data_IF_996206869490
#
_entry.id   IF_996206869490
#
_cell.length_a   1.000
_cell.length_b   1.000
_cell.length_c   1.000
_cell.angle_alpha   90.00
_cell.angle_beta   90.00
_cell.angle_gamma   90.00
#
_symmetry.space_group_name_H-M   'P 1'
#
loop_
_entity.id
_entity.type
_entity.pdbx_description
1 polymer ?
#
# COMPACT_ATOMS: atom_id res chain seq x y z
N UNK A 1 -21.86 2.31 10.73
CA UNK A 1 -20.62 2.20 10.10
C UNK A 1 -20.78 1.48 9.02
N UNK A 2 -20.35 2.20 7.97
CA UNK A 2 -21.14 1.85 6.23
C UNK A 2 -19.45 0.65 5.69
N UNK A 3 -20.12 -0.46 5.27
CA UNK A 3 -18.66 -0.86 4.95
C UNK A 3 -19.00 -1.68 3.09
N UNK A 4 -17.97 -1.33 2.23
CA UNK A 4 -17.94 -2.19 1.42
C UNK A 4 -16.54 -2.77 1.32
N UNK A 5 -16.52 -3.86 0.46
CA UNK A 5 -15.82 -5.03 0.92
C UNK A 5 -15.51 -6.24 -0.98
N UNK A 6 -14.47 -6.72 -0.71
CA UNK A 6 -14.12 -7.26 -2.13
C UNK A 6 -13.08 -7.92 -1.75
N UNK A 7 -12.72 -9.12 -2.78
CA UNK A 7 -11.33 -10.32 -2.53
C UNK A 7 -10.26 -9.70 -1.93
N UNK A 8 -9.91 -9.43 -0.58
CA UNK A 8 -8.70 -9.37 -0.15
C UNK A 8 -8.46 -7.85 0.49
N UNK A 9 -10.02 -7.13 0.68
CA UNK A 9 -9.89 -5.92 0.67
C UNK A 9 -11.31 -5.46 1.45
N UNK A 10 -11.20 -4.49 2.31
CA UNK A 10 -12.62 -3.64 2.99
C UNK A 10 -12.44 -2.68 3.15
N UNK A 11 -13.08 -1.83 3.33
CA UNK A 11 -13.44 -0.19 3.33
C UNK A 11 -14.32 0.04 4.82
N UNK A 12 -14.30 0.93 5.10
CA UNK A 12 -15.45 1.46 6.43
C UNK A 12 -15.37 2.93 6.01
N UNK A 13 -16.60 3.38 6.24
CA UNK A 13 -16.76 4.64 6.85
C UNK A 13 -17.07 5.03 8.04
N UNK A 14 -16.90 5.59 9.06
CA UNK A 14 -17.70 5.93 10.15
C UNK A 14 -18.04 7.63 10.59
N UNK A 15 -19.44 7.30 10.43
CA UNK A 15 -19.96 8.91 10.57
C UNK A 15 -19.83 9.60 12.16
N UNK A 16 -20.00 8.47 12.91
CA UNK A 16 -19.47 9.22 14.14
C UNK A 16 -18.10 10.34 14.01
N UNK A 17 -17.18 9.83 13.62
CA UNK A 17 -16.34 10.55 13.51
C UNK A 17 -15.64 10.97 12.19
N UNK A 18 -16.01 10.29 11.30
CA UNK A 18 -16.53 11.17 10.22
C UNK A 18 -14.84 10.37 8.79
N UNK A 19 -14.34 9.45 9.94
CA UNK A 19 -13.29 8.61 9.13
C UNK A 19 -13.26 7.23 8.36
N UNK A 20 -12.82 7.23 7.27
CA UNK A 20 -12.57 6.15 5.88
C UNK A 20 -11.10 5.22 6.66
N UNK A 21 -11.95 3.80 6.72
CA UNK A 21 -10.71 2.94 7.36
C UNK A 21 -10.61 1.93 6.67
N UNK A 22 -9.79 1.47 6.18
CA UNK A 22 -9.25 0.18 5.20
C UNK A 22 -8.48 -1.23 5.44
N UNK A 23 -9.19 -1.78 5.80
CA UNK A 23 -7.97 -3.34 5.90
C UNK A 23 -7.82 -4.04 4.54
N UNK A 24 -6.65 -4.21 4.34
CA UNK A 24 -5.84 -5.40 3.28
C UNK A 24 -5.35 -6.75 4.24
N UNK A 25 -6.06 -7.89 3.02
CA UNK A 25 -5.90 -8.94 3.86
C UNK A 25 -7.06 -9.51 4.97
N UNK A 26 -6.22 -10.31 6.15
CA UNK A 26 -7.12 -11.02 7.32
C UNK A 26 -5.74 -11.63 8.14
N UNK A 27 -6.04 -11.59 9.51
CA UNK A 27 -5.74 -12.51 10.67
C UNK A 27 -4.42 -11.66 10.40
N UNK A 28 -3.12 -12.63 10.56
CA UNK A 28 -1.90 -12.81 10.49
C UNK A 28 -1.51 -12.00 9.52
N UNK A 29 -1.99 -11.99 8.18
CA UNK A 29 -1.39 -11.42 7.01
C UNK A 29 -2.16 -10.02 6.57
N UNK A 30 -2.31 -9.29 7.51
CA UNK A 30 -3.41 -7.85 7.53
C UNK A 30 -2.41 -6.45 7.46
N UNK A 31 -2.96 -5.45 6.65
CA UNK A 31 -2.52 -4.15 6.68
C UNK A 31 -3.53 -3.18 7.20
N UNK A 32 -3.49 -2.39 7.85
CA UNK A 32 -4.57 -1.41 8.11
C UNK A 32 -4.45 0.48 7.68
N UNK A 33 -5.24 0.78 7.13
CA UNK A 33 -5.14 2.08 6.68
C UNK A 33 -6.54 3.09 6.59
N UNK A 34 -5.78 4.38 7.43
CA UNK A 34 -6.81 5.31 7.00
C UNK A 34 -6.70 5.83 5.67
N UNK A 35 -7.68 5.93 5.06
CA UNK A 35 -7.99 6.85 4.16
C UNK A 35 -9.02 7.62 3.84
N UNK A 36 -8.94 8.03 1.98
CA UNK A 36 -9.38 9.74 2.01
C UNK A 36 -10.81 8.90 1.41
N UNK A 37 -11.69 9.69 1.62
CA UNK A 37 -13.05 10.05 0.85
C UNK A 37 -13.36 9.67 -0.15
N UNK A 38 -11.94 10.03 -1.28
CA UNK A 38 -11.77 10.13 -2.42
C UNK A 38 -11.37 8.43 -2.72
N UNK A 39 -10.78 7.94 -2.36
CA UNK A 39 -9.91 6.52 -2.22
C UNK A 39 -11.68 5.19 -2.16
N UNK A 40 -12.10 6.01 -0.61
CA UNK A 40 -13.55 5.09 -0.26
C UNK A 40 -14.59 5.58 -1.59
N UNK A 41 -15.09 6.59 -2.09
CA UNK A 41 -15.91 6.86 -3.30
C UNK A 41 -15.46 5.85 -4.29
N UNK A 42 -14.60 5.46 -4.80
CA UNK A 42 -14.27 5.13 -6.02
C UNK A 42 -12.89 3.30 -5.82
N UNK A 43 -13.20 2.83 -4.47
CA UNK A 43 -12.87 1.80 -4.78
C UNK A 43 -13.55 0.28 -5.13
N UNK A 44 -14.88 1.21 -5.36
CA UNK A 44 -15.70 0.05 -5.76
C UNK A 44 -15.93 -0.22 -7.18
N UNK A 45 -15.30 1.46 -7.63
CA UNK A 45 -15.74 1.34 -9.19
C UNK A 45 -15.71 -0.38 -10.78
N UNK A 46 -16.03 -0.07 -10.85
CA UNK A 46 -16.12 -1.21 -11.84
C UNK A 46 -14.70 -1.01 -13.14
N UNK A 47 -14.07 0.13 -12.96
CA UNK A 47 -13.20 0.33 -13.94
C UNK A 47 -11.65 0.40 -13.42
N UNK A 48 -11.67 0.09 -11.73
CA UNK A 48 -10.59 -0.19 -11.21
C UNK A 48 -10.24 -1.22 -10.93
N UNK A 49 -9.02 -1.94 -11.43
CA UNK A 49 -8.77 -3.01 -11.72
C UNK A 49 -8.30 -3.65 -10.41
N UNK A 50 -7.42 -3.09 -9.81
CA UNK A 50 -6.80 -2.70 -8.11
C UNK A 50 -7.34 -2.54 -7.36
N UNK A 51 -8.33 -2.93 -6.57
CA UNK A 51 -8.86 -2.01 -5.41
C UNK A 51 -7.76 -1.82 -4.28
N UNK A 52 -7.08 -2.91 -4.09
CA UNK A 52 -5.79 -3.06 -2.80
C UNK A 52 -4.75 -2.12 -3.12
N UNK A 53 -4.00 -1.81 -4.32
CA UNK A 53 -3.42 -1.17 -4.81
C UNK A 53 -4.02 0.65 -4.74
N UNK A 54 -4.81 1.34 -4.86
CA UNK A 54 -5.72 2.21 -4.72
C UNK A 54 -5.82 2.66 -3.14
N UNK A 55 -6.46 1.04 -2.32
CA UNK A 55 -6.01 1.52 -0.92
C UNK A 55 -4.74 1.46 0.06
N UNK A 56 -4.01 1.05 -0.57
CA UNK A 56 -2.14 1.36 -0.22
C UNK A 56 -1.66 2.90 -0.22
N UNK A 57 -2.65 3.56 -0.96
CA UNK A 57 -2.42 5.00 -0.99
C UNK A 57 -3.07 5.78 0.17
N UNK A 58 -3.56 5.14 1.00
CA UNK A 58 -3.64 5.81 2.17
C UNK A 58 -2.42 5.77 3.55
N UNK A 59 -2.64 6.45 4.21
CA UNK A 59 -1.92 6.51 5.59
C UNK A 59 -2.02 4.77 5.73
N UNK A 60 -0.67 4.01 5.99
CA UNK A 60 -0.46 2.69 6.95
C UNK A 60 -0.79 3.06 8.26
N UNK A 61 -1.68 2.08 9.25
CA UNK A 61 -1.52 2.35 10.56
C UNK A 61 -0.82 1.15 11.03
N UNK A 62 -1.08 -0.13 10.44
CA UNK A 62 -0.38 -1.09 10.83
C UNK A 62 -0.40 -2.33 9.81
N UNK A 63 0.75 -3.13 9.91
CA UNK A 63 0.80 -4.46 9.34
C UNK A 63 1.45 -5.31 10.04
N UNK A 64 0.70 -6.73 9.72
CA UNK A 64 1.19 -8.22 10.10
C UNK A 64 1.67 -9.35 9.13
N UNK A 65 2.59 -9.40 9.26
CA UNK A 65 3.04 -10.64 8.35
C UNK A 65 3.30 -12.06 8.54
N UNK A 66 3.03 -12.95 7.78
CA UNK A 66 2.94 -14.25 8.40
C UNK A 66 4.08 -14.77 7.45
N UNK A 67 5.76 -14.73 7.33
CA UNK A 67 6.35 -14.93 5.85
C UNK A 67 6.62 -16.26 6.32
N UNK A 68 6.50 -16.91 4.83
CA UNK A 68 7.04 -18.31 4.65
C UNK A 68 8.60 -18.43 4.96
N UNK A 69 9.28 -17.12 4.31
CA UNK A 69 10.90 -17.23 4.76
C UNK A 69 11.47 -16.89 5.81
N UNK A 70 10.89 -16.19 6.67
CA UNK A 70 11.11 -15.71 7.66
C UNK A 70 9.95 -15.64 9.38
N UNK A 71 10.59 -15.29 9.56
CA UNK A 71 9.80 -15.11 11.31
C UNK A 71 8.53 -14.08 10.47
N UNK A 72 7.88 -14.31 11.69
CA UNK A 72 6.31 -13.60 11.62
C UNK A 72 6.71 -12.20 12.33
N UNK A 73 6.29 -11.47 11.51
CA UNK A 73 6.43 -9.92 12.44
C UNK A 73 5.38 -8.68 12.09
N UNK A 74 4.91 -7.83 13.19
CA UNK A 74 4.02 -7.05 13.22
C UNK A 74 4.49 -5.86 13.29
N UNK A 75 4.30 -4.57 12.32
CA UNK A 75 4.80 -3.56 12.41
C UNK A 75 3.36 -2.54 12.94
N UNK A 76 3.76 -1.17 14.14
CA UNK A 76 2.71 -0.54 14.26
C UNK A 76 3.12 0.65 13.93
N UNK A 77 2.26 1.23 12.94
CA UNK A 77 3.00 3.03 12.55
C UNK A 77 2.40 3.50 13.14
N UNK A 78 0.92 3.51 13.81
CA UNK A 78 0.14 4.55 14.76
C UNK A 78 -0.29 3.45 15.66
N UNK A 79 0.07 3.86 16.93
CA UNK A 79 -0.79 3.48 17.82
C UNK A 79 -1.64 3.22 18.65
N UNK A 80 -2.75 4.83 17.81
CA UNK A 80 -4.04 4.29 18.04
C UNK A 80 -4.92 3.36 17.04
N UNK A 81 -4.69 2.83 16.25
CA UNK A 81 -4.79 1.55 15.03
C UNK A 81 -6.08 1.00 15.47
N UNK A 82 -6.15 0.71 16.59
CA UNK A 82 -7.27 -0.16 17.29
C UNK A 82 -8.85 0.91 17.56
N UNK A 83 -8.03 1.88 18.03
CA UNK A 83 -9.24 2.96 17.97
C UNK A 83 -9.57 3.50 16.45
N UNK A 84 -9.13 3.63 15.23
CA UNK A 84 -9.00 4.25 14.59
C UNK A 84 -10.03 3.07 13.50
N UNK A 85 -9.59 2.10 13.87
CA UNK A 85 -9.86 0.64 13.08
C UNK A 85 -10.30 -0.03 14.11
N UNK A 86 -11.90 0.19 14.85
CA UNK A 86 -12.07 -0.71 15.85
C UNK A 86 -12.61 -2.35 15.40
N UNK A 87 -13.09 -2.33 14.05
CA UNK A 87 -13.94 -3.07 12.96
C UNK A 87 -12.71 -4.54 12.97
N UNK A 88 -11.32 -4.23 12.43
CA UNK A 88 -10.49 -4.74 12.19
C UNK A 88 -10.24 -6.15 12.96
N UNK A 89 -9.87 -7.14 12.18
CA UNK A 89 -9.46 -8.54 12.46
C UNK A 89 -8.18 -8.81 12.44
N UNK A 90 -7.08 -7.90 12.68
CA UNK A 90 -5.88 -7.93 12.44
C UNK A 90 -5.22 -8.59 13.82
N UNK A 91 -3.96 -9.66 13.63
CA UNK A 91 -3.84 -10.08 14.50
C UNK A 91 -2.20 -9.81 15.07
N UNK A 92 -1.81 -9.60 16.16
CA UNK A 92 -0.45 -9.07 15.95
C UNK A 92 0.19 -10.91 15.86
N UNK A 93 1.29 -10.62 15.06
CA UNK A 93 2.28 -11.87 15.28
C UNK A 93 3.84 -11.77 15.35
N UNK A 94 4.31 -12.61 16.11
CA UNK A 94 5.60 -12.96 15.75
C UNK A 94 6.15 -11.60 16.68
N UNK A 95 7.32 -10.88 16.24
CA UNK A 95 8.21 -9.68 17.00
C UNK A 95 7.47 -8.41 16.60
N UNK A 96 7.28 -7.18 17.43
CA UNK A 96 6.59 -6.41 17.12
C UNK A 96 7.01 -4.88 17.20
N UNK A 97 7.30 -4.13 16.28
CA UNK A 97 7.90 -3.13 16.29
C UNK A 97 7.23 -1.59 16.34
N UNK A 98 6.98 -1.35 17.20
CA UNK A 98 6.34 0.41 17.85
C UNK A 98 7.53 1.46 17.89
N UNK A 99 6.80 2.35 17.84
CA UNK A 99 7.40 3.97 17.89
C UNK A 99 8.29 4.06 17.51
N UNK A 100 10.02 4.15 17.84
CA UNK A 100 11.35 4.84 17.55
C UNK A 100 11.72 4.28 16.33
N UNK A 101 11.62 2.67 16.58
CA UNK A 101 11.87 1.90 15.26
C UNK A 101 10.85 1.96 14.19
N UNK A 102 9.61 2.49 14.48
CA UNK A 102 8.50 2.47 13.15
C UNK A 102 9.13 3.56 12.13
N UNK A 103 9.50 4.50 12.99
CA UNK A 103 9.90 5.66 12.47
C UNK A 103 11.26 5.76 11.57
N UNK A 104 12.49 4.83 11.70
CA UNK A 104 13.25 4.07 10.64
C UNK A 104 12.58 3.21 9.85
N UNK A 105 11.57 2.55 9.82
CA UNK A 105 10.90 1.58 9.10
C UNK A 105 10.16 2.41 7.83
N UNK A 106 9.66 3.28 8.70
CA UNK A 106 8.69 4.13 7.68
C UNK A 106 9.97 4.86 6.86
N UNK A 107 11.15 5.43 7.05
CA UNK A 107 12.13 6.56 6.12
C UNK A 107 12.68 5.35 5.05
N UNK A 108 12.88 3.64 6.01
CA UNK A 108 13.40 2.97 4.71
C UNK A 108 12.33 2.45 3.94
N UNK A 109 11.18 2.45 3.80
CA UNK A 109 10.64 2.38 2.76
C UNK A 109 10.10 3.27 1.86
N UNK A 110 9.86 4.58 2.50
CA UNK A 110 9.76 5.90 1.54
C UNK A 110 11.41 5.81 0.82
N UNK A 111 12.43 5.25 1.36
CA UNK A 111 13.70 5.32 0.66
C UNK A 111 13.69 4.13 -0.98
N UNK A 112 13.25 3.04 -0.45
CA UNK A 112 12.72 2.43 -1.79
C UNK A 112 11.58 2.73 -2.23
N UNK A 113 10.82 3.19 -2.29
CA UNK A 113 9.72 3.62 -2.96
C UNK A 113 9.92 4.57 -4.12
N UNK A 114 11.16 5.52 -3.60
CA UNK A 114 11.71 6.53 -4.24
C UNK A 114 12.41 5.53 -5.28
N UNK A 115 13.93 5.33 -4.96
CA UNK A 115 14.61 4.23 -5.66
C UNK A 115 13.80 3.55 -6.36
N UNK A 116 12.59 2.68 -6.58
CA UNK A 116 12.05 2.06 -7.34
C UNK A 116 11.59 2.72 -8.40
N UNK A 117 11.03 4.38 -8.06
CA UNK A 117 10.35 5.10 -9.05
C UNK A 117 11.84 5.77 -10.14
N UNK A 118 13.24 5.92 -9.25
CA UNK A 118 14.41 6.26 -10.02
C UNK A 118 14.71 5.02 -10.82
N UNK A 119 14.43 4.21 -10.64
CA UNK A 119 15.06 3.04 -11.66
C UNK A 119 13.88 2.66 -12.17
N UNK A 120 12.20 3.26 -12.43
CA UNK A 120 11.66 2.93 -13.60
C UNK A 120 11.76 3.74 -14.61
N UNK A 121 12.55 5.36 -14.21
CA UNK A 121 12.02 6.38 -14.63
C UNK A 121 13.39 6.35 -15.13
N UNK A 122 14.50 5.58 -15.34
CA UNK A 122 15.74 5.39 -16.03
C UNK A 122 15.77 4.35 -16.85
N UNK A 123 14.75 3.51 -16.72
CA UNK A 123 14.78 2.34 -17.70
C UNK A 123 13.61 2.77 -18.83
N UNK A 124 12.86 3.90 -18.48
CA UNK A 124 11.87 4.42 -19.66
C UNK A 124 12.87 5.47 -20.73
N UNK A 125 13.89 5.48 -19.38
CA UNK A 125 14.94 6.89 -20.56
C UNK A 125 15.53 5.85 -21.54
N UNK A 126 16.00 4.40 -21.02
CA UNK A 126 16.83 3.83 -21.96
C UNK A 126 15.88 3.43 -22.48
N UNK A 127 14.86 2.73 -22.39
CA UNK A 127 14.39 2.19 -23.97
C UNK A 127 13.73 3.26 -24.82
N UNK A 128 13.19 4.56 -24.61
CA UNK A 128 13.38 5.75 -25.50
C UNK A 128 14.57 5.69 -26.44
N UNK A 129 15.65 5.81 -25.88
CA UNK A 129 17.11 6.63 -26.31
C UNK A 129 17.30 5.20 -27.55
N UNK A 130 17.06 3.13 -26.74
CA UNK A 130 17.07 2.52 -27.39
C UNK A 130 16.45 3.02 -29.04
N UNK A 131 14.49 2.78 -28.98
CA UNK A 131 13.88 2.96 -29.73
C UNK A 131 14.45 4.42 -30.75
N UNK A 132 14.86 5.34 -30.44
CA UNK A 132 15.35 6.54 -31.35
C UNK A 132 16.76 6.30 -31.72
N UNK A 133 17.58 5.24 -31.17
CA UNK A 133 18.94 4.64 -32.29
C UNK A 133 18.24 3.55 -33.34
N UNK A 134 17.42 3.29 -32.90
CA UNK A 134 16.95 1.96 -34.10
C UNK A 134 16.11 2.57 -35.43
N UNK A 135 15.53 4.15 -34.99
CA UNK A 135 15.08 4.93 -36.28
C UNK A 135 16.01 5.41 -37.18
N UNK A 136 17.34 5.53 -36.36
CA UNK A 136 18.67 6.93 -36.70
C UNK A 136 18.84 5.59 -37.64
N UNK A 137 19.28 4.40 -37.11
CA UNK A 137 19.61 3.46 -38.32
C UNK A 137 18.88 2.72 -39.09
N UNK A 138 18.04 3.11 -39.38
CA UNK A 138 17.00 3.16 -40.51
C UNK A 138 16.91 3.76 -41.39
N UNK A 139 17.02 4.89 -40.83
CA UNK A 139 17.08 6.64 -41.70
C UNK A 139 18.40 6.06 -42.53
N UNK A 140 19.47 5.64 -42.37
CA UNK A 140 20.61 5.66 -42.75
C UNK A 140 20.99 4.94 -43.90
N UNK A 141 20.26 3.62 -43.85
CA UNK A 141 20.04 2.73 -44.91
C UNK A 141 19.24 2.79 -46.22
N UNK A 142 18.71 4.05 -45.78
CA UNK A 142 18.11 4.73 -47.00
C UNK A 142 18.73 5.44 -47.50
#
# INVERSE_FOLDING_TARGET
>A
MEFKEGSGWKCCYDPETGRYTAQLGAGVNCSLYEITKEIYDHVDDPEVEWPARLISDGRRLFMSVNDRCGPPYTIVFDSDYEKLCPWNDAVVSGRTWDDDFTDAVVEVMASEKNNREQRRAKRAEREAKAEQSKKTKSRKKD
#
